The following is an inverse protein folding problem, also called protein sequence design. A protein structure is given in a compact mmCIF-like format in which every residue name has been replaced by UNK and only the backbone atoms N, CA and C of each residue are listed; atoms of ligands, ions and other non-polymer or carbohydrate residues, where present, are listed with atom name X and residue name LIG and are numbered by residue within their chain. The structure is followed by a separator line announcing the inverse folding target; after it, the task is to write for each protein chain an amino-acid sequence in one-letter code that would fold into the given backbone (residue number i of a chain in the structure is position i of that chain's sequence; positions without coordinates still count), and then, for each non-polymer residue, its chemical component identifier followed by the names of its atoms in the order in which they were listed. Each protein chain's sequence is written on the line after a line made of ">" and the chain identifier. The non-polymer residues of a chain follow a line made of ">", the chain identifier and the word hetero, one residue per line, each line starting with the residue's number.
data_IF_862012160883
#
_entry.id   IF_862012160883
#
_cell.length_a   1.000
_cell.length_b   1.000
_cell.length_c   1.000
_cell.angle_alpha   90.00
_cell.angle_beta   90.00
_cell.angle_gamma   90.00
#
_symmetry.space_group_name_H-M   'P 1'
#
loop_
_entity.id
_entity.type
_entity.pdbx_description
1 polymer ?
#
# COMPACT_ATOMS: atom_id res chain seq x y z
N UNK A 1 13.25 -6.82 -16.11
CA UNK A 1 11.68 -7.29 -15.92
C UNK A 1 10.86 -7.26 -16.50
N UNK A 2 10.33 -7.88 -17.35
CA UNK A 2 9.21 -7.26 -18.48
C UNK A 2 8.03 -7.14 -17.59
N UNK A 3 7.82 -5.98 -17.67
CA UNK A 3 6.71 -5.29 -16.57
C UNK A 3 5.16 -5.70 -17.87
N UNK A 4 4.29 -6.25 -16.52
CA UNK A 4 2.69 -6.33 -17.57
C UNK A 4 2.31 -5.08 -17.11
N UNK A 5 2.00 -4.50 -18.38
CA UNK A 5 1.72 -3.21 -18.21
C UNK A 5 -0.09 -2.76 -19.00
N UNK A 6 -0.96 -3.05 -18.21
CA UNK A 6 -2.14 -2.38 -18.92
C UNK A 6 -2.21 -1.36 -19.95
N UNK A 7 -2.37 -2.19 -21.26
CA UNK A 7 -2.13 -0.81 -22.44
C UNK A 7 -3.32 0.17 -22.20
N UNK A 8 -4.53 0.07 -21.43
CA UNK A 8 -5.46 0.87 -21.40
C UNK A 8 -5.21 1.93 -20.45
N UNK A 9 -4.24 1.58 -19.86
CA UNK A 9 -3.90 2.98 -18.59
C UNK A 9 -3.04 3.59 -19.19
N UNK A 10 -2.49 5.07 -19.64
CA UNK A 10 -1.09 5.63 -19.70
C UNK A 10 -0.60 5.77 -18.27
N UNK A 11 0.24 5.43 -18.10
CA UNK A 11 0.95 5.34 -16.60
C UNK A 11 1.50 7.19 -16.57
N UNK A 12 1.93 7.80 -15.65
CA UNK A 12 2.42 9.00 -15.49
C UNK A 12 3.52 8.37 -15.29
N UNK A 13 4.60 8.95 -16.29
CA UNK A 13 5.91 8.58 -16.40
C UNK A 13 7.04 9.05 -15.70
N UNK A 14 6.27 9.83 -14.25
CA UNK A 14 7.97 10.51 -13.73
C UNK A 14 7.31 9.38 -12.30
N UNK A 15 5.96 9.59 -12.06
CA UNK A 15 5.54 8.58 -10.71
C UNK A 15 5.96 7.04 -11.27
N UNK A 16 5.69 6.79 -12.57
CA UNK A 16 6.65 5.12 -13.10
C UNK A 16 7.77 5.06 -12.61
N UNK A 17 8.96 6.08 -12.72
CA UNK A 17 9.87 6.32 -12.54
C UNK A 17 10.67 5.96 -11.31
N UNK A 18 9.90 7.21 -10.45
CA UNK A 18 10.26 7.04 -9.16
C UNK A 18 10.18 5.97 -8.16
N UNK A 19 8.85 5.11 -8.83
CA UNK A 19 8.57 4.05 -8.16
C UNK A 19 9.50 2.68 -8.76
N UNK A 20 10.29 2.59 -10.15
CA UNK A 20 11.01 1.98 -10.62
C UNK A 20 12.06 1.61 -9.98
N UNK A 21 12.81 3.25 -9.67
CA UNK A 21 14.19 3.55 -8.89
C UNK A 21 14.01 3.02 -7.64
N UNK A 22 12.70 3.05 -6.54
CA UNK A 22 12.82 2.90 -5.27
C UNK A 22 12.77 1.53 -5.21
N UNK A 23 12.28 0.54 -6.13
CA UNK A 23 12.48 -0.92 -6.23
C UNK A 23 13.79 -1.34 -6.94
N UNK A 24 14.22 -0.61 -7.82
CA UNK A 24 16.01 -1.30 -7.90
C UNK A 24 16.82 -0.63 -7.15
N UNK A 25 16.80 0.25 -6.30
CA UNK A 25 17.41 0.28 -4.55
C UNK A 25 17.24 -0.56 -3.45
N UNK A 26 15.91 -1.05 -3.63
CA UNK A 26 15.86 -2.38 -3.12
C UNK A 26 16.29 -3.97 -3.80
N UNK A 27 16.51 -4.11 -4.57
CA UNK A 27 17.45 -5.04 -5.44
C UNK A 27 18.69 -4.84 -5.14
N UNK A 28 18.89 -3.76 -5.05
CA UNK A 28 20.62 -3.75 -4.90
C UNK A 28 21.27 -4.17 -3.73
N UNK A 29 20.48 -4.40 -2.51
CA UNK A 29 20.28 -5.03 -1.13
C UNK A 29 20.05 -6.35 -1.15
N UNK A 30 18.65 -6.74 -1.77
CA UNK A 30 17.97 -7.88 -1.52
C UNK A 30 17.96 -8.96 -2.66
N UNK A 31 18.13 -9.87 -2.37
CA UNK A 31 17.95 -11.31 -3.56
C UNK A 31 16.64 -11.69 -4.09
N UNK A 32 15.74 -11.12 -2.87
CA UNK A 32 14.34 -11.68 -2.90
C UNK A 32 13.58 -10.55 -2.59
N UNK A 33 12.68 -9.94 -3.21
CA UNK A 33 11.78 -9.43 -2.53
C UNK A 33 9.92 -9.92 -3.06
N UNK A 34 9.54 -10.17 -1.73
CA UNK A 34 8.02 -10.15 -1.56
C UNK A 34 7.10 -8.68 -2.38
N UNK A 35 6.54 -8.79 -3.52
CA UNK A 35 5.74 -7.07 -3.75
C UNK A 35 4.08 -7.81 -3.27
N UNK A 36 3.34 -6.95 -1.88
CA UNK A 36 2.22 -6.78 -1.78
C UNK A 36 1.47 -5.88 -2.21
N UNK A 37 0.91 -5.33 -3.31
CA UNK A 37 -0.13 -4.67 -3.84
C UNK A 37 -1.39 -4.97 -2.88
N UNK A 38 -1.94 -3.43 -2.06
CA UNK A 38 -3.00 -3.55 -1.66
C UNK A 38 -3.56 -2.27 -1.64
N UNK A 39 -5.20 -2.39 -1.62
CA UNK A 39 -5.99 -1.39 -2.27
C UNK A 39 -7.09 -0.98 -0.79
N UNK A 40 -6.40 0.18 -0.15
CA UNK A 40 -7.04 0.65 1.38
C UNK A 40 -8.43 1.33 1.12
N UNK A 41 -9.74 1.10 1.37
CA UNK A 41 -10.93 2.27 1.36
C UNK A 41 -11.36 1.74 2.82
N UNK A 42 -12.65 2.61 2.99
CA UNK A 42 -13.86 2.50 4.00
C UNK A 42 -14.79 1.77 3.03
N UNK A 43 -15.43 0.98 4.19
CA UNK A 43 -16.23 0.32 3.75
C UNK A 43 -17.52 1.38 3.13
N UNK A 44 -18.43 1.23 2.53
CA UNK A 44 -19.46 1.81 1.99
C UNK A 44 -20.63 2.31 2.62
N UNK A 45 -21.23 1.94 4.27
CA UNK A 45 -21.63 1.90 5.14
C UNK A 45 -20.97 2.71 6.35
N UNK A 46 -20.36 3.23 6.57
CA UNK A 46 -19.55 3.45 7.52
C UNK A 46 -19.36 5.22 7.45
N UNK A 47 -19.13 6.08 8.52
CA UNK A 47 -19.20 7.35 8.75
C UNK A 47 -17.96 7.53 7.77
N UNK A 48 -16.55 7.12 7.96
CA UNK A 48 -15.28 7.97 7.28
C UNK A 48 -15.73 7.73 5.45
N UNK A 49 -16.67 6.48 4.96
CA UNK A 49 -16.36 6.62 3.83
C UNK A 49 -17.83 7.69 3.23
N UNK A 50 -18.67 8.25 3.94
CA UNK A 50 -20.02 9.34 3.82
C UNK A 50 -19.48 10.60 4.17
N UNK A 51 -18.07 10.94 5.47
CA UNK A 51 -17.83 12.44 5.81
C UNK A 51 -16.51 12.37 5.54
N UNK A 52 -15.63 11.46 5.81
CA UNK A 52 -14.42 11.16 5.60
C UNK A 52 -13.37 11.92 4.18
N UNK A 53 -12.35 12.96 4.86
CA UNK A 53 -11.83 13.88 4.08
C UNK A 53 -10.34 13.11 3.64
N UNK A 54 -9.23 13.51 2.76
CA UNK A 54 -8.26 13.27 2.21
C UNK A 54 -7.47 13.60 3.17
N UNK A 55 -7.71 14.12 4.78
CA UNK A 55 -6.52 14.79 5.50
C UNK A 55 -6.96 13.43 6.66
N UNK A 56 -7.60 13.25 6.94
CA UNK A 56 -7.88 11.68 7.55
C UNK A 56 -7.63 10.69 6.89
N UNK A 57 -7.96 10.42 5.66
CA UNK A 57 -7.19 9.15 5.13
C UNK A 57 -5.24 9.02 5.18
N UNK A 58 -4.80 10.33 4.66
CA UNK A 58 -3.84 10.52 4.71
C UNK A 58 -3.21 10.29 6.22
N UNK A 59 -3.70 10.76 7.23
CA UNK A 59 -2.99 10.48 8.34
C UNK A 59 -3.16 8.95 8.97
N UNK A 60 -4.13 8.46 8.72
CA UNK A 60 -4.28 6.80 8.71
C UNK A 60 -3.41 6.09 8.14
N UNK A 61 -3.17 6.31 6.69
CA UNK A 61 -2.24 5.82 6.18
C UNK A 61 -0.50 5.95 6.57
N UNK A 62 -0.64 7.28 6.82
CA UNK A 62 0.82 8.02 7.58
C UNK A 62 1.34 6.78 9.08
N UNK A 63 -0.08 6.39 9.95
CA UNK A 63 0.00 5.92 11.24
C UNK A 63 0.23 4.65 10.62
N UNK A 64 -0.41 3.61 9.76
CA UNK A 64 -0.32 2.50 9.39
C UNK A 64 1.05 2.25 8.86
N UNK A 65 1.16 3.09 8.26
CA UNK A 65 3.03 2.73 7.47
C UNK A 65 4.28 2.61 8.87
N UNK A 66 3.67 3.90 9.74
CA UNK A 66 4.41 4.08 10.74
C UNK A 66 4.86 2.50 11.38
N UNK A 67 3.50 2.05 11.66
CA UNK A 67 3.35 0.75 12.88
C UNK A 67 3.84 -0.51 11.43
N UNK A 68 3.95 -0.24 10.48
CA UNK A 68 4.25 -1.05 9.55
C UNK A 68 5.62 -1.50 9.57
N UNK A 69 6.54 -0.21 9.87
CA UNK A 69 7.99 -0.42 10.28
C UNK A 69 8.43 -1.31 10.93
N UNK A 70 7.92 -1.37 12.18
CA UNK A 70 7.95 -2.54 13.40
C UNK A 70 7.71 -4.13 12.48
N UNK A 71 6.83 -4.22 11.75
CA UNK A 71 7.02 -5.28 11.44
C UNK A 71 8.17 -5.93 10.79
N UNK A 72 8.61 -7.13 11.14
CA UNK A 72 10.16 -7.16 10.20
C UNK A 72 9.87 -7.51 8.93
N UNK A 73 11.08 -7.15 8.85
CA UNK A 73 11.40 -7.45 6.99
C UNK A 73 10.75 -6.93 5.97
N UNK A 74 9.90 -5.48 6.62
CA UNK A 74 9.35 -4.76 5.51
C UNK A 74 10.63 -3.96 5.26
N UNK A 75 11.15 -3.79 3.81
CA UNK A 75 12.26 -2.95 3.46
C UNK A 75 12.25 -1.55 2.59
N UNK A 76 10.55 -1.54 1.87
CA UNK A 76 10.24 -0.10 1.47
C UNK A 76 8.74 -0.55 1.67
N UNK A 77 8.15 0.99 1.26
CA UNK A 77 6.84 0.89 0.92
C UNK A 77 6.81 2.43 -0.10
N UNK A 78 5.42 2.61 -0.99
CA UNK A 78 4.94 3.39 -1.89
C UNK A 78 3.56 3.70 -1.68
N UNK A 79 2.30 4.28 -1.70
CA UNK A 79 1.44 4.57 -1.64
C UNK A 79 0.66 6.28 -2.70
N UNK A 80 -0.59 5.90 -2.81
CA UNK A 80 -1.17 6.79 -3.51
C UNK A 80 -2.86 6.96 -3.12
N UNK A 81 -3.22 8.44 -3.03
CA UNK A 81 -4.95 8.57 -2.95
C UNK A 81 -5.15 9.09 -4.24
N UNK A 82 -6.11 8.10 -4.62
CA UNK A 82 -6.90 8.52 -5.51
C UNK A 82 -8.57 8.67 -5.07
N UNK A 83 -9.58 9.45 -5.78
CA UNK A 83 -10.74 9.42 -5.72
C UNK A 83 -11.31 8.58 -6.64
N UNK A 84 -12.19 7.78 -6.76
CA UNK A 84 -12.85 6.99 -7.41
C UNK A 84 -14.70 6.84 -7.47
N UNK A 85 -15.38 6.22 -8.29
CA UNK A 85 -16.95 6.66 -7.87
C UNK A 85 -17.76 5.66 -7.06
N UNK A 86 -16.94 4.16 -6.80
CA UNK A 86 -17.32 3.48 -6.30
C UNK A 86 -16.81 2.93 -4.59
N UNK A 87 -15.68 4.18 -4.19
CA UNK A 87 -14.51 3.53 -3.37
C UNK A 87 -14.42 5.42 -2.76
N UNK A 88 -14.84 6.30 -3.42
CA UNK A 88 -14.32 7.60 -3.09
C UNK A 88 -13.48 7.94 -2.81
N UNK A 89 -12.63 8.40 -1.67
CA UNK A 89 -11.08 8.52 -1.19
C UNK A 89 -10.87 7.20 -0.76
N UNK A 90 -10.16 6.57 -1.47
CA UNK A 90 -9.14 5.22 -1.51
C UNK A 90 -7.72 5.14 -1.62
N UNK A 91 -7.14 4.19 -1.08
CA UNK A 91 -4.98 4.27 -1.08
C UNK A 91 -4.70 3.24 -1.73
N UNK A 92 -4.10 3.31 -2.94
CA UNK A 92 -3.64 2.37 -3.59
C UNK A 92 -1.99 1.95 -3.27
N UNK A 93 -1.53 0.82 -2.50
CA UNK A 93 -0.43 0.86 -1.42
C UNK A 93 0.53 -0.37 -2.05
N UNK A 94 1.85 -0.65 -2.44
CA UNK A 94 2.93 -0.93 -2.59
C UNK A 94 4.00 -1.50 -1.09
N UNK A 95 4.08 -2.72 -1.24
CA UNK A 95 4.47 -3.06 0.30
C UNK A 95 5.48 -3.71 -0.43
N UNK A 96 6.72 -3.58 -0.02
CA UNK A 96 8.45 -4.66 -0.36
C UNK A 96 8.79 -5.25 0.77
N UNK A 97 8.53 -6.49 1.07
CA UNK A 97 9.02 -7.09 2.19
C UNK A 97 10.14 -8.79 1.59
N UNK A 98 10.85 -8.23 2.67
CA UNK A 98 12.30 -9.14 2.32
C UNK A 98 11.84 -10.83 2.02
N UNK A 99 12.01 -11.20 1.03
CA UNK A 99 11.98 -12.32 0.79
C UNK A 99 12.41 -13.53 1.73
N UNK A 100 13.61 -13.42 2.34
CA UNK A 100 14.51 -14.19 3.03
C UNK A 100 13.65 -14.50 4.30
N UNK A 101 13.49 -13.23 4.95
CA UNK A 101 12.78 -13.44 6.41
C UNK A 101 11.41 -13.81 5.92
N UNK A 102 10.77 -13.28 4.92
CA UNK A 102 9.06 -14.08 4.81
C UNK A 102 9.45 -14.88 3.38
N UNK A 103 8.76 -16.17 3.95
CA UNK A 103 8.12 -16.96 2.77
C UNK A 103 7.59 -17.05 2.00
N UNK A 104 6.37 -15.90 2.31
CA UNK A 104 5.03 -15.67 1.83
C UNK A 104 4.37 -13.89 2.43
N UNK A 105 4.03 -13.45 1.46
CA UNK A 105 3.45 -12.03 1.93
C UNK A 105 2.08 -12.05 2.54
N UNK A 106 1.47 -13.40 2.54
CA UNK A 106 0.07 -13.39 3.33
C UNK A 106 -0.02 -13.19 4.98
N UNK A 107 1.24 -13.69 5.61
CA UNK A 107 0.99 -13.50 7.21
C UNK A 107 1.45 -11.69 7.28
N UNK A 108 2.43 -11.24 6.44
CA UNK A 108 2.57 -9.93 6.59
C UNK A 108 0.80 -8.58 5.83
N UNK A 109 0.38 -9.50 4.99
CA UNK A 109 -0.80 -9.12 4.74
C UNK A 109 -2.24 -9.05 6.19
N UNK A 110 -2.01 -10.26 6.73
CA UNK A 110 -2.66 -10.37 8.16
C UNK A 110 -2.57 -9.19 9.01
N UNK A 111 -1.35 -9.25 9.40
CA UNK A 111 -0.60 -7.78 10.55
C UNK A 111 -1.09 -6.55 9.81
N UNK A 112 -0.57 -6.21 8.29
CA UNK A 112 -1.62 -4.97 7.98
C UNK A 112 -3.23 -5.20 7.93
N UNK A 113 -4.28 -5.64 7.65
CA UNK A 113 -4.89 -5.97 7.56
C UNK A 113 -5.85 -5.67 9.07
N UNK A 114 -4.89 -6.54 10.17
CA UNK A 114 -5.59 -6.03 11.54
C UNK A 114 -5.62 -4.79 11.78
N UNK A 115 -4.05 -4.17 11.39
CA UNK A 115 -3.85 -2.81 11.58
C UNK A 115 -4.91 -1.43 10.90
N UNK A 116 -5.19 -1.92 9.72
CA UNK A 116 -6.34 -0.74 9.25
C UNK A 116 -7.66 -0.84 10.28
N UNK A 117 -7.55 -2.14 9.98
CA UNK A 117 -8.71 -1.90 11.29
C UNK A 117 -8.84 -1.56 12.36
N UNK A 118 -8.44 -1.49 12.95
CA UNK A 118 -7.56 -1.27 14.36
C UNK A 118 -7.88 0.35 14.01
N UNK A 119 -6.95 0.58 13.36
CA UNK A 119 -6.67 2.64 13.14
C UNK A 119 -8.04 3.19 12.34
N UNK A 120 -9.05 2.46 11.89
CA UNK A 120 -10.21 3.01 11.23
C UNK A 120 -11.22 2.97 11.79
N UNK A 121 -11.28 2.10 13.30
CA UNK A 121 -11.99 1.81 14.21
C UNK A 121 -13.22 0.97 13.80
N UNK A 122 -12.18 0.02 12.83
CA UNK A 122 -13.12 -1.50 12.22
C UNK A 122 -14.13 -0.50 10.62
N UNK A 123 -13.89 0.57 10.47
CA UNK A 123 -14.51 1.38 8.99
C UNK A 123 -13.80 0.67 8.23
N UNK A 124 -12.60 0.38 8.09
CA UNK A 124 -11.43 -0.29 6.68
C UNK A 124 -12.00 -1.55 6.20
#
# INVERSE_FOLDING_TARGET
>A
MEYVINSNHKPDCSLQSVLFNHQDRLFDCHSKLLMLRVDFAYRKNSDSYAYGDIHQLAAEMTWLTEQCAEISGLEGYAWVMEYGGDHRYHIHAAFYINGQSHRKAWCFWKSIQSLWEDITDGEG
#
